data_IF_140737472707
#
_entry.id   IF_140737472707
#
_cell.length_a   1.000
_cell.length_b   1.000
_cell.length_c   1.000
_cell.angle_alpha   90.00
_cell.angle_beta   90.00
_cell.angle_gamma   90.00
#
_symmetry.space_group_name_H-M   'P 1'
#
loop_
_entity.id
_entity.type
_entity.pdbx_description
1 polymer ?
#
# COMPACT_ATOMS: atom_id res chain seq x y z
N UNK A 1 6.80 -29.92 -11.86
CA UNK A 1 7.29 -30.86 -10.39
C UNK A 1 6.98 -28.93 -9.88
N UNK A 2 6.52 -29.03 -8.61
CA UNK A 2 6.55 -27.61 -7.69
C UNK A 2 8.28 -27.94 -7.44
N UNK A 3 8.21 -26.53 -7.27
CA UNK A 3 9.46 -26.37 -6.55
C UNK A 3 10.07 -26.44 -4.74
N UNK A 4 10.29 -27.29 -4.67
CA UNK A 4 10.76 -27.41 -3.08
C UNK A 4 10.79 -26.11 -2.31
N UNK A 5 9.85 -25.94 -1.55
CA UNK A 5 9.52 -24.82 -0.44
C UNK A 5 11.26 -24.74 0.17
N UNK A 6 11.71 -23.45 -0.10
CA UNK A 6 13.28 -23.26 0.93
C UNK A 6 13.57 -23.99 2.33
N UNK A 7 14.12 -24.78 3.00
CA UNK A 7 14.42 -25.74 3.58
C UNK A 7 14.69 -24.48 4.83
N UNK A 8 14.88 -25.02 6.23
CA UNK A 8 14.72 -24.38 7.87
C UNK A 8 16.40 -23.93 7.82
N UNK A 9 17.00 -23.47 6.65
CA UNK A 9 18.46 -23.15 6.13
C UNK A 9 18.51 -21.39 6.63
N UNK A 10 17.09 -20.92 7.01
CA UNK A 10 16.91 -19.05 7.03
C UNK A 10 16.95 -19.38 8.50
N UNK A 11 17.04 -20.04 9.47
CA UNK A 11 17.11 -19.70 11.07
C UNK A 11 18.12 -19.33 11.42
N UNK A 12 19.35 -20.11 10.68
CA UNK A 12 20.58 -19.55 11.12
C UNK A 12 21.30 -18.72 11.16
N UNK A 13 20.62 -17.34 10.38
CA UNK A 13 20.89 -16.21 10.18
C UNK A 13 20.62 -15.56 11.16
N UNK A 14 19.30 -15.38 11.81
CA UNK A 14 19.10 -15.15 12.85
C UNK A 14 19.71 -14.14 14.10
N UNK A 15 20.57 -14.94 14.36
CA UNK A 15 21.76 -14.93 15.29
C UNK A 15 23.00 -13.39 15.58
N UNK A 16 22.89 -12.92 14.15
CA UNK A 16 23.72 -12.05 13.79
C UNK A 16 22.81 -10.74 13.56
N UNK A 17 21.83 -10.53 13.44
CA UNK A 17 20.49 -9.20 12.98
C UNK A 17 20.80 -8.18 14.48
N UNK A 18 21.72 -6.78 13.71
CA UNK A 18 21.69 -5.94 14.73
C UNK A 18 20.48 -4.72 14.17
N UNK A 19 19.78 -5.05 15.14
CA UNK A 19 18.43 -4.39 14.91
C UNK A 19 19.03 -2.19 15.61
N UNK A 20 17.77 -1.67 15.00
CA UNK A 20 18.27 -0.13 15.49
C UNK A 20 18.51 -0.02 17.03
N UNK A 21 17.87 -0.69 17.83
CA UNK A 21 17.93 -0.50 19.09
C UNK A 21 19.59 -0.97 19.54
N UNK A 22 20.00 -2.10 19.01
CA UNK A 22 21.23 -2.32 19.05
C UNK A 22 22.31 -1.70 18.75
N UNK A 23 21.78 -0.86 17.85
CA UNK A 23 22.60 0.39 17.98
C UNK A 23 22.89 1.33 18.40
N UNK A 24 21.70 1.54 18.70
CA UNK A 24 21.71 2.61 20.28
C UNK A 24 22.54 2.45 21.47
N UNK A 25 22.55 1.30 21.64
CA UNK A 25 22.80 0.56 23.17
C UNK A 25 24.40 0.10 22.70
N UNK A 26 25.20 -0.04 21.47
CA UNK A 26 26.48 0.26 21.33
C UNK A 26 26.68 1.21 21.32
N UNK A 27 26.15 2.72 20.58
CA UNK A 27 26.59 3.86 20.90
C UNK A 27 26.12 4.12 22.26
N UNK A 28 25.29 3.85 23.18
CA UNK A 28 25.94 4.14 24.97
C UNK A 28 27.13 3.69 25.48
N UNK A 29 27.61 2.37 25.05
CA UNK A 29 28.72 1.79 25.16
C UNK A 29 30.08 2.79 24.97
N UNK A 30 29.94 2.30 23.60
CA UNK A 30 31.14 3.68 22.61
C UNK A 30 30.86 5.15 24.00
N UNK A 31 30.03 5.98 24.07
CA UNK A 31 29.53 7.23 24.96
C UNK A 31 30.20 7.22 26.01
N UNK A 32 30.27 5.74 26.77
CA UNK A 32 30.68 6.11 27.96
C UNK A 32 32.43 5.90 28.07
N UNK A 33 32.83 5.08 26.80
CA UNK A 33 34.62 4.81 26.52
C UNK A 33 35.05 5.99 26.44
N UNK A 34 34.26 7.31 25.80
CA UNK A 34 34.78 8.14 25.27
C UNK A 34 34.70 8.82 25.94
N UNK A 35 33.63 9.24 27.62
CA UNK A 35 32.86 9.76 28.37
C UNK A 35 34.45 9.32 29.34
N UNK A 36 35.10 8.20 29.48
CA UNK A 36 36.44 7.86 30.09
C UNK A 36 37.79 8.79 29.98
N UNK A 37 37.84 8.34 28.56
CA UNK A 37 38.97 8.93 27.54
C UNK A 37 39.20 10.40 27.65
N UNK A 38 37.99 11.69 27.95
CA UNK A 38 38.01 12.74 27.79
C UNK A 38 38.46 12.85 29.35
N UNK A 39 38.12 12.74 30.44
CA UNK A 39 38.10 12.68 31.78
C UNK A 39 39.78 12.33 32.12
N UNK A 40 40.31 11.28 31.57
CA UNK A 40 41.83 11.00 31.59
C UNK A 40 43.19 11.70 30.66
N UNK A 41 42.27 12.35 29.91
CA UNK A 41 43.24 12.84 28.78
C UNK A 41 42.54 13.70 27.69
N UNK A 42 41.22 14.49 28.47
CA UNK A 42 40.93 15.84 27.96
C UNK A 42 40.28 15.92 26.37
N UNK A 43 39.62 16.67 26.12
CA UNK A 43 38.54 16.26 24.99
C UNK A 43 39.26 16.12 24.07
N UNK A 44 40.27 16.88 23.81
CA UNK A 44 41.11 16.73 22.46
C UNK A 44 41.66 15.75 21.77
N UNK A 45 41.82 14.79 23.03
CA UNK A 45 41.93 13.18 22.53
C UNK A 45 40.96 12.70 21.62
N UNK A 46 39.48 12.98 21.86
CA UNK A 46 38.78 12.42 21.17
C UNK A 46 37.95 13.31 20.06
N UNK A 47 38.43 14.82 20.09
CA UNK A 47 37.65 15.50 19.09
C UNK A 47 37.46 15.22 17.50
N UNK A 48 38.40 14.83 17.18
CA UNK A 48 39.16 14.24 15.57
C UNK A 48 38.15 13.10 15.38
N UNK A 49 38.53 11.86 16.48
CA UNK A 49 37.38 10.31 16.23
C UNK A 49 36.06 10.57 16.62
N UNK A 50 35.55 11.27 17.47
CA UNK A 50 33.88 11.20 17.37
C UNK A 50 33.26 11.40 15.94
N UNK A 51 33.44 12.58 15.31
CA UNK A 51 32.77 12.78 14.26
C UNK A 51 32.95 11.32 12.94
N UNK A 52 34.11 10.83 12.92
CA UNK A 52 33.82 9.43 12.45
C UNK A 52 33.42 8.44 12.70
N UNK A 53 33.24 7.93 14.12
CA UNK A 53 32.28 7.19 14.97
C UNK A 53 31.15 7.25 15.00
N UNK A 54 30.47 8.86 14.99
CA UNK A 54 29.48 9.17 14.85
C UNK A 54 28.81 8.22 13.30
N UNK A 55 29.39 9.13 12.31
CA UNK A 55 29.24 8.48 11.01
C UNK A 55 29.20 6.95 10.96
N UNK A 56 30.17 6.31 11.19
CA UNK A 56 29.90 5.05 11.26
C UNK A 56 28.77 4.50 11.70
N UNK A 57 28.60 4.98 13.31
CA UNK A 57 27.21 4.55 13.78
C UNK A 57 25.80 4.98 13.19
N UNK A 58 25.71 5.81 12.56
CA UNK A 58 25.15 6.51 11.18
C UNK A 58 24.55 5.38 9.84
N UNK A 59 25.94 5.17 9.79
CA UNK A 59 25.70 3.94 8.37
C UNK A 59 25.29 2.82 9.03
N UNK A 60 25.47 2.20 9.81
CA UNK A 60 24.93 1.09 10.77
C UNK A 60 23.65 1.20 10.77
N UNK A 61 23.07 2.35 11.25
CA UNK A 61 21.59 2.82 11.87
C UNK A 61 20.83 2.83 10.65
N UNK A 62 21.29 3.33 9.30
CA UNK A 62 20.85 3.34 8.10
C UNK A 62 20.82 1.72 7.35
N UNK A 63 22.04 0.96 7.72
CA UNK A 63 21.53 -0.47 6.97
C UNK A 63 20.60 -1.44 7.83
N UNK A 64 20.95 -0.98 9.46
CA UNK A 64 19.80 -1.76 10.25
C UNK A 64 18.16 -1.50 9.90
N UNK A 65 17.76 -0.27 9.68
CA UNK A 65 16.83 0.16 9.51
C UNK A 65 15.70 -0.14 7.86
N UNK A 66 16.81 -0.36 6.95
CA UNK A 66 16.46 -1.12 5.83
C UNK A 66 16.40 -2.31 5.85
N UNK A 67 17.44 -2.97 6.23
CA UNK A 67 16.94 -4.99 6.85
C UNK A 67 16.21 -4.73 7.30
N UNK A 68 15.54 -3.92 8.74
CA UNK A 68 14.07 -4.35 9.23
C UNK A 68 13.06 -4.02 8.06
N UNK A 69 13.30 -2.77 7.35
CA UNK A 69 12.06 -2.64 6.48
C UNK A 69 11.92 -3.77 4.96
N UNK A 70 13.09 -4.38 5.11
CA UNK A 70 13.26 -5.39 3.87
C UNK A 70 12.65 -6.56 4.00
N UNK A 71 13.02 -6.66 5.91
CA UNK A 71 12.91 -8.04 6.24
C UNK A 71 10.92 -7.99 6.42
N UNK A 72 10.60 -7.22 6.67
CA UNK A 72 8.55 -6.75 6.78
C UNK A 72 8.32 -7.06 5.65
N UNK A 73 9.24 -6.64 4.86
CA UNK A 73 8.91 -6.36 3.21
C UNK A 73 8.40 -8.11 2.70
N UNK A 74 9.69 -8.98 3.04
CA UNK A 74 9.76 -10.23 2.67
C UNK A 74 8.62 -10.94 3.66
N UNK A 75 8.31 -10.71 4.82
CA UNK A 75 7.48 -11.62 5.76
C UNK A 75 5.82 -11.00 5.07
N UNK A 76 5.55 -9.82 4.48
CA UNK A 76 4.41 -9.75 3.79
C UNK A 76 4.36 -10.63 2.77
N UNK A 77 5.30 -10.28 1.70
CA UNK A 77 5.16 -11.39 0.72
C UNK A 77 5.21 -12.66 0.81
N UNK A 78 5.55 -13.18 2.20
CA UNK A 78 5.66 -14.44 2.16
C UNK A 78 4.47 -15.31 2.58
N UNK A 79 3.77 -14.28 3.21
CA UNK A 79 2.44 -14.15 3.99
C UNK A 79 1.19 -14.47 2.64
N UNK A 80 1.45 -12.78 1.53
CA UNK A 80 0.78 -13.10 0.90
C UNK A 80 0.67 -14.45 -0.37
N UNK A 81 2.18 -14.92 -0.11
CA UNK A 81 2.07 -16.50 -0.77
C UNK A 81 1.44 -17.34 -0.55
N UNK A 82 1.20 -17.31 0.58
CA UNK A 82 0.34 -18.54 1.62
C UNK A 82 -0.76 -18.28 1.58
N UNK A 83 -1.24 -16.97 1.97
CA UNK A 83 -2.63 -16.59 1.23
C UNK A 83 -3.15 -17.50 -0.15
N UNK A 84 -2.44 -17.09 -1.52
CA UNK A 84 -2.45 -17.30 -2.63
C UNK A 84 -2.78 -18.48 -2.65
N UNK A 85 -1.78 -19.37 -2.45
CA UNK A 85 -1.91 -21.26 -2.15
C UNK A 85 -2.87 -21.41 -1.61
N UNK A 86 -3.33 -20.77 -0.32
CA UNK A 86 -4.28 -21.34 0.38
C UNK A 86 -5.80 -21.47 -0.68
N UNK A 87 -5.75 -20.12 -1.09
CA UNK A 87 -7.17 -19.86 -2.12
C UNK A 87 -7.08 -20.57 -3.42
N UNK A 88 -5.65 -21.04 -3.95
CA UNK A 88 -5.39 -21.83 -4.96
C UNK A 88 -6.25 -23.38 -4.50
N UNK A 89 -5.80 -23.98 -3.20
CA UNK A 89 -6.17 -25.11 -2.84
C UNK A 89 -7.83 -25.26 -2.68
N UNK A 90 -8.56 -23.93 -2.13
CA UNK A 90 -9.42 -24.27 -1.93
C UNK A 90 -10.32 -24.04 -3.59
N UNK A 91 -10.04 -23.24 -3.98
CA UNK A 91 -10.67 -23.28 -5.49
C UNK A 91 -10.33 -24.39 -6.42
N UNK A 92 -9.16 -25.34 -6.08
CA UNK A 92 -9.39 -26.58 -6.67
C UNK A 92 -10.22 -27.47 -5.60
N UNK A 93 -10.40 -27.29 -4.37
CA UNK A 93 -10.83 -27.95 -3.82
C UNK A 93 -12.69 -28.19 -4.55
N UNK A 94 -13.43 -26.45 -3.90
CA UNK A 94 -14.46 -26.67 -4.64
C UNK A 94 -14.77 -27.14 -6.28
N UNK A 95 -13.60 -26.68 -7.48
CA UNK A 95 -14.17 -27.42 -8.14
C UNK A 95 -14.08 -28.93 -8.34
N UNK A 96 -13.33 -29.85 -7.53
CA UNK A 96 -13.76 -31.12 -7.59
C UNK A 96 -14.94 -31.33 -6.85
N UNK A 97 -15.55 -30.45 -6.06
CA UNK A 97 -16.66 -30.91 -5.65
C UNK A 97 -18.02 -30.59 -6.54
N UNK A 98 -17.42 -29.32 -7.33
CA UNK A 98 -18.75 -29.39 -8.47
C UNK A 98 -18.40 -30.75 -9.43
N UNK A 99 -17.62 -31.16 -9.95
CA UNK A 99 -17.13 -32.15 -10.53
C UNK A 99 -18.10 -33.33 -10.35
N UNK A 100 -17.76 -33.53 -9.04
CA UNK A 100 -18.17 -34.88 -8.12
C UNK A 100 -20.11 -34.69 -8.32
N UNK A 101 -20.31 -33.71 -7.74
CA UNK A 101 -21.96 -33.30 -7.90
C UNK A 101 -22.83 -33.34 -9.36
N UNK A 102 -22.24 -32.65 -10.50
CA UNK A 102 -22.09 -33.05 -12.31
C UNK A 102 -21.92 -34.16 -12.29
N UNK A 103 -21.14 -35.35 -11.74
CA UNK A 103 -21.54 -36.48 -11.95
C UNK A 103 -22.51 -37.64 -11.33
N UNK A 104 -23.06 -37.03 -10.37
CA UNK A 104 -23.77 -37.77 -8.89
C UNK A 104 -24.94 -37.43 -10.06
N UNK A 105 -25.07 -36.42 -10.89
CA UNK A 105 -26.88 -35.51 -11.31
C UNK A 105 -26.18 -36.20 -12.82
N UNK A 106 -25.42 -36.69 -13.72
CA UNK A 106 -25.21 -37.38 -15.04
C UNK A 106 -25.58 -39.13 -14.66
N UNK A 107 -25.32 -39.47 -13.66
CA UNK A 107 -25.48 -40.69 -13.04
C UNK A 107 -26.77 -40.69 -12.98
N UNK A 108 -27.91 -40.03 -12.23
CA UNK A 108 -28.85 -39.72 -11.35
C UNK A 108 -29.71 -39.52 -12.72
N UNK A 109 -29.68 -38.98 -14.04
CA UNK A 109 -30.13 -38.89 -14.78
C UNK A 109 -29.91 -39.66 -16.23
N UNK A 110 -29.10 -40.77 -15.81
CA UNK A 110 -28.92 -42.18 -16.86
C UNK A 110 -29.90 -43.35 -16.19
N UNK A 111 -29.95 -42.76 -14.74
CA UNK A 111 -30.81 -44.28 -13.88
C UNK A 111 -32.22 -43.81 -14.31
N UNK A 112 -32.49 -42.34 -13.99
CA UNK A 112 -34.21 -42.30 -14.56
C UNK A 112 -34.44 -42.21 -16.11
N UNK A 113 -33.66 -42.35 -16.63
CA UNK A 113 -33.61 -41.92 -18.31
C UNK A 113 -33.74 -43.78 -18.24
N UNK A 114 -33.13 -44.93 -18.11
CA UNK A 114 -32.84 -46.59 -17.55
C UNK A 114 -34.53 -46.90 -17.43
N UNK A 115 -35.14 -46.08 -15.77
CA UNK A 115 -36.89 -46.29 -15.81
C UNK A 115 -37.43 -46.18 -16.49
N UNK A 116 -37.41 -45.19 -17.03
CA UNK A 116 -38.64 -44.74 -18.04
C UNK A 116 -38.74 -45.73 -19.36
N UNK A 117 -37.27 -45.78 -19.43
CA UNK A 117 -37.59 -46.90 -20.76
C UNK A 117 -37.57 -48.43 -20.55
N UNK A 118 -37.52 -48.78 -19.22
CA UNK A 118 -38.20 -50.13 -18.89
C UNK A 118 -39.89 -49.82 -18.63
N UNK A 119 -40.10 -48.51 -17.94
CA UNK A 119 -41.78 -48.42 -17.88
C UNK A 119 -42.29 -48.45 -19.02
N UNK A 120 -41.79 -47.52 -20.29
CA UNK A 120 -42.12 -47.94 -21.76
C UNK A 120 -42.44 -49.35 -22.18
N UNK A 121 -41.17 -49.90 -21.65
CA UNK A 121 -41.35 -51.41 -22.37
C UNK A 121 -42.28 -52.36 -21.55
N UNK A 122 -42.58 -52.01 -20.67
CA UNK A 122 -43.58 -52.94 -19.40
C UNK A 122 -45.24 -52.26 -20.06
N UNK A 123 -45.12 -51.09 -20.26
CA UNK A 123 -46.46 -50.56 -20.98
C UNK A 123 -46.86 -51.10 -22.67
N UNK A 124 -45.62 -51.02 -23.11
CA UNK A 124 -45.95 -51.71 -25.01
C UNK A 124 -46.50 -53.40 -24.45
N UNK A 125 -45.74 -54.15 -23.78
CA UNK A 125 -45.90 -55.60 -23.55
C UNK A 125 -47.67 -55.69 -22.91
N UNK A 126 -47.95 -54.60 -22.28
CA UNK A 126 -49.54 -54.68 -21.70
C UNK A 126 -50.08 -54.02 -22.77
N UNK A 127 -49.93 -53.36 -23.62
CA UNK A 127 -50.91 -52.81 -24.11
C UNK A 127 -51.29 -53.98 -25.34
N UNK A 128 -49.91 -54.63 -25.62
CA UNK A 128 -50.05 -56.11 -26.46
C UNK A 128 -50.90 -56.95 -26.17
N UNK A 129 -50.89 -57.63 -24.63
CA UNK A 129 -51.61 -58.10 -24.31
C UNK A 129 -52.98 -57.43 -23.82
N UNK A 130 -53.31 -56.46 -23.48
CA UNK A 130 -54.44 -56.13 -23.46
C UNK A 130 -55.19 -56.12 -24.84
N UNK A 131 -54.73 -55.96 -25.88
CA UNK A 131 -54.75 -55.66 -27.90
C UNK A 131 -55.35 -56.99 -27.71
N UNK A 132 -54.67 -58.12 -27.63
CA UNK A 132 -54.78 -59.75 -27.56
C UNK A 132 -56.64 -60.30 -26.78
N UNK A 133 -56.56 -59.65 -25.53
CA UNK A 133 -57.63 -59.92 -24.69
C UNK A 133 -58.65 -59.39 -25.78
N UNK A 134 -59.07 -57.98 -26.11
CA UNK A 134 -60.05 -57.07 -26.43
C UNK A 134 -60.80 -57.78 -27.96
N UNK A 135 -59.42 -58.60 -28.92
CA UNK A 135 -59.76 -59.55 -29.60
C UNK A 135 -60.49 -60.94 -29.49
N UNK A 136 -59.91 -61.31 -28.04
CA UNK A 136 -60.79 -62.52 -27.50
C UNK A 136 -62.54 -62.04 -27.04
N UNK A 137 -62.72 -61.02 -26.41
CA UNK A 137 -63.73 -60.75 -26.06
C UNK A 137 -64.67 -60.25 -26.78
N UNK A 138 -64.73 -59.49 -27.68
CA UNK A 138 -65.67 -58.82 -28.50
C UNK A 138 -67.26 -59.63 -28.71
N UNK A 139 -67.84 -60.85 -28.12
CA UNK A 139 -68.69 -61.45 -28.34
C UNK A 139 -69.42 -61.65 -26.67
N UNK A 140 -69.84 -60.73 -25.99
CA UNK A 140 -70.82 -61.20 -24.77
C UNK A 140 -71.87 -59.76 -24.69
N UNK A 141 -73.16 -59.54 -25.52
CA UNK A 141 -74.48 -59.49 -24.68
C UNK A 141 -75.03 -58.47 -23.99
N UNK A 142 -75.93 -57.42 -24.65
CA UNK A 142 -76.90 -57.17 -24.65
C UNK A 142 -77.77 -57.21 -23.12
N UNK A 143 -78.32 -55.63 -22.99
CA UNK A 143 -79.46 -55.11 -22.14
C UNK A 143 -80.62 -56.41 -21.60
N UNK A 144 -81.10 -56.10 -20.51
CA UNK A 144 -82.89 -55.13 -20.39
C UNK A 144 -82.81 -54.71 -18.84
N UNK A 145 -83.89 -54.01 -19.02
CA UNK A 145 -84.94 -53.24 -17.77
C UNK A 145 -86.20 -54.10 -17.49
N UNK A 146 -86.39 -53.50 -16.14
CA UNK A 146 -87.61 -54.33 -15.61
C UNK A 146 -88.17 -53.52 -14.76
N UNK A 147 -89.75 -53.21 -14.33
CA UNK A 147 -90.32 -53.19 -13.07
C UNK A 147 -90.24 -51.94 -11.91
N UNK A 148 -91.59 -51.38 -12.35
CA UNK A 148 -92.55 -50.24 -11.35
C UNK A 148 -92.43 -50.19 -9.81
N UNK A 149 -92.09 -51.39 -9.19
CA UNK A 149 -92.18 -51.30 -7.68
C UNK A 149 -90.97 -51.47 -7.55
N UNK A 150 -89.84 -52.45 -7.63
CA UNK A 150 -88.74 -52.39 -7.88
C UNK A 150 -87.89 -51.27 -8.29
N UNK A 151 -88.82 -50.32 -9.13
CA UNK A 151 -88.18 -49.01 -9.36
C UNK A 151 -87.54 -48.15 -7.96
N UNK A 152 -88.91 -48.49 -7.38
CA UNK A 152 -88.61 -47.29 -6.01
C UNK A 152 -87.36 -47.78 -4.87
N UNK A 153 -87.33 -49.46 -4.82
CA UNK A 153 -86.42 -49.82 -3.92
C UNK A 153 -84.79 -49.47 -5.18
N UNK A 154 -84.81 -49.71 -6.27
CA UNK A 154 -83.90 -49.25 -7.58
C UNK A 154 -83.70 -47.91 -6.87
N UNK A 155 -84.50 -46.58 -7.05
CA UNK A 155 -83.61 -45.85 -6.80
C UNK A 155 -83.57 -45.32 -5.38
N UNK A 156 -83.98 -45.91 -4.66
CA UNK A 156 -83.31 -46.07 -3.47
C UNK A 156 -81.78 -46.91 -3.25
N UNK A 157 -81.76 -47.60 -3.85
CA UNK A 157 -80.19 -48.48 -4.05
C UNK A 157 -79.64 -47.68 -4.39
N UNK A 158 -79.69 -46.86 -6.22
CA UNK A 158 -79.35 -45.94 -6.81
C UNK A 158 -78.85 -44.81 -6.25
N UNK A 159 -79.30 -44.10 -4.83
CA UNK A 159 -79.36 -43.39 -4.40
C UNK A 159 -78.70 -43.52 -3.34
N UNK A 160 -78.44 -44.11 -2.93
CA UNK A 160 -77.70 -45.34 -1.85
C UNK A 160 -76.11 -45.49 -2.67
N UNK A 161 -75.94 -45.24 -3.99
CA UNK A 161 -74.75 -45.91 -5.03
C UNK A 161 -74.19 -44.31 -5.11
N UNK A 162 -75.36 -43.65 -5.44
CA UNK A 162 -74.43 -42.13 -6.05
C UNK A 162 -73.91 -41.95 -4.17
N UNK A 163 -75.12 -41.56 -3.56
CA UNK A 163 -74.22 -41.41 -1.83
C UNK A 163 -72.47 -41.71 -1.97
N UNK A 164 -72.81 -42.90 -1.94
CA UNK A 164 -71.64 -43.57 -1.94
C UNK A 164 -70.73 -43.03 -2.53
N UNK A 165 -70.54 -42.89 -4.09
CA UNK A 165 -70.21 -42.67 -5.03
C UNK A 165 -69.53 -41.00 -4.94
N UNK A 166 -70.57 -40.09 -4.27
CA UNK A 166 -70.17 -39.00 -4.09
C UNK A 166 -69.05 -38.50 -2.79
N UNK A 167 -69.43 -39.70 -1.43
CA UNK A 167 -68.62 -39.91 -0.47
C UNK A 167 -67.06 -40.06 -1.01
N UNK A 168 -66.99 -41.31 -2.23
CA UNK A 168 -65.77 -41.50 -2.53
C UNK A 168 -65.33 -40.35 -3.50
N UNK A 169 -65.80 -39.71 -4.11
CA UNK A 169 -65.44 -38.67 -4.53
C UNK A 169 -65.13 -37.22 -4.05
N UNK A 170 -65.77 -37.02 -2.76
CA UNK A 170 -65.32 -35.95 -1.61
C UNK A 170 -64.13 -36.40 -1.11
N UNK A 171 -63.88 -37.96 -1.01
CA UNK A 171 -62.39 -37.77 -0.18
C UNK A 171 -61.35 -38.01 -1.13
N UNK A 172 -61.49 -38.44 -2.11
CA UNK A 172 -60.69 -38.48 -3.62
C UNK A 172 -60.26 -37.05 -4.00
N UNK A 173 -61.62 -35.88 -3.20
CA UNK A 173 -61.12 -34.56 -3.47
C UNK A 173 -60.30 -33.98 -2.41
N UNK A 174 -61.04 -34.67 -1.64
CA UNK A 174 -59.93 -34.46 -0.35
C UNK A 174 -58.47 -34.81 0.12
N UNK A 175 -58.49 -35.89 -0.48
CA UNK A 175 -56.95 -36.36 -0.47
C UNK A 175 -55.93 -35.38 -1.77
N UNK A 176 -56.86 -35.13 -2.90
CA UNK A 176 -55.90 -34.32 -4.14
C UNK A 176 -55.42 -32.58 -3.46
N UNK A 177 -56.67 -32.21 -2.44
CA UNK A 177 -56.55 -31.28 -2.03
C UNK A 177 -55.61 -30.64 -0.99
N UNK A 178 -55.63 -31.89 -0.18
CA UNK A 178 -54.47 -32.16 0.97
C UNK A 178 -53.00 -32.31 0.14
N UNK A 179 -52.95 -33.16 -0.95
CA UNK A 179 -51.58 -33.05 -2.02
C UNK A 179 -51.23 -31.94 -2.44
N UNK A 180 -51.97 -31.36 -2.62
CA UNK A 180 -51.76 -29.63 -3.35
C UNK A 180 -51.36 -28.76 -2.46
N UNK A 181 -52.14 -28.95 -0.88
CA UNK A 181 -51.61 -28.01 0.03
C UNK A 181 -50.37 -28.15 0.61
N UNK A 182 -49.59 -29.66 0.30
CA UNK A 182 -48.24 -30.14 0.76
C UNK A 182 -47.43 -29.90 -0.01
N UNK A 183 -47.51 -29.48 -1.68
CA UNK A 183 -46.84 -28.93 -2.81
C UNK A 183 -46.76 -27.37 -2.08
N UNK A 184 -47.63 -26.87 -2.25
CA UNK A 184 -47.73 -25.28 -2.20
C UNK A 184 -46.81 -25.05 -0.66
N UNK A 185 -47.13 -25.91 0.50
CA UNK A 185 -45.86 -25.91 1.69
C UNK A 185 -44.25 -25.92 0.75
N UNK A 186 -44.24 -27.18 0.28
CA UNK A 186 -42.97 -27.08 0.13
C UNK A 186 -42.34 -26.01 -1.41
N UNK A 187 -42.92 -25.50 -2.08
CA UNK A 187 -42.45 -24.56 -2.80
C UNK A 187 -42.79 -22.96 -2.31
N UNK A 188 -43.75 -23.16 -1.28
CA UNK A 188 -43.36 -21.87 -0.32
C UNK A 188 -41.82 -21.71 0.54
N UNK A 189 -41.79 -23.17 0.74
CA UNK A 189 -40.20 -23.60 1.58
C UNK A 189 -39.04 -22.90 0.65
N UNK A 190 -39.17 -23.65 -0.87
CA UNK A 190 -38.31 -23.11 -1.94
C UNK A 190 -38.20 -21.72 -2.29
N UNK A 191 -39.15 -20.98 -2.08
CA UNK A 191 -39.44 -19.69 -2.48
C UNK A 191 -38.56 -18.58 -1.21
N UNK A 192 -38.92 -18.98 -0.43
CA UNK A 192 -37.94 -18.88 1.00
C UNK A 192 -36.57 -18.59 0.85
N UNK A 193 -36.51 -20.06 0.57
CA UNK A 193 -34.69 -20.35 0.47
C UNK A 193 -33.96 -19.32 -0.47
N UNK A 194 -34.75 -19.51 -1.95
CA UNK A 194 -34.17 -18.82 -2.90
C UNK A 194 -34.11 -17.42 -2.39
N UNK A 195 -35.42 -16.66 -1.69
CA UNK A 195 -35.32 -15.27 -1.38
C UNK A 195 -34.37 -15.05 -0.51
N UNK A 196 -33.76 -15.96 0.67
CA UNK A 196 -32.77 -15.53 1.42
C UNK A 196 -31.01 -15.71 0.58
N UNK A 197 -31.07 -16.39 -0.01
CA UNK A 197 -30.14 -16.53 -0.65
C UNK A 197 -29.68 -15.03 -1.70
N UNK A 198 -30.70 -14.74 -2.73
CA UNK A 198 -30.99 -13.73 -3.09
C UNK A 198 -30.51 -12.30 -2.44
N UNK A 199 -31.52 -12.02 -1.53
CA UNK A 199 -30.93 -11.00 -0.51
C UNK A 199 -29.59 -11.19 -0.12
N UNK A 200 -28.72 -12.24 -0.11
CA UNK A 200 -27.58 -12.24 0.73
C UNK A 200 -26.61 -12.10 -0.56
N UNK A 201 -26.81 -12.39 -1.95
CA UNK A 201 -26.18 -12.16 -3.07
C UNK A 201 -26.20 -10.40 -3.32
N UNK A 202 -27.58 -10.39 -2.78
CA UNK A 202 -27.19 -8.58 -3.19
C UNK A 202 -26.59 -7.70 -2.25
N UNK A 203 -26.35 -8.68 -0.75
CA UNK A 203 -26.00 -8.15 -0.08
C UNK A 203 -24.05 -7.65 -0.43
N UNK A 204 -23.48 -9.18 -0.44
CA UNK A 204 -22.53 -9.62 -1.56
C UNK A 204 -21.99 -8.44 -2.50
N UNK A 205 -23.09 -8.86 -3.29
CA UNK A 205 -22.56 -7.20 -4.67
C UNK A 205 -22.72 -5.68 -4.23
N UNK A 206 -22.97 -5.50 -3.68
CA UNK A 206 -23.23 -4.21 -2.27
C UNK A 206 -21.61 -3.64 -2.08
N UNK A 207 -21.38 -5.22 -1.35
CA UNK A 207 -19.90 -4.86 -0.75
C UNK A 207 -19.04 -4.40 -1.80
N UNK A 208 -18.99 -5.99 -2.45
CA UNK A 208 -18.19 -5.69 -3.61
C UNK A 208 -18.08 -4.62 -4.37
N UNK A 209 -19.56 -3.73 -4.96
CA UNK A 209 -18.99 -2.71 -5.76
C UNK A 209 -18.56 -1.36 -4.93
N UNK A 210 -18.98 -1.38 -3.67
CA UNK A 210 -18.36 -0.52 -2.65
C UNK A 210 -16.73 -1.08 -2.75
N UNK A 211 -15.86 -1.72 -3.03
CA UNK A 211 -14.40 -2.01 -2.87
C UNK A 211 -14.14 -1.99 -4.11
N UNK A 212 -15.01 -2.38 -4.95
CA UNK A 212 -13.96 -2.04 -6.49
C UNK A 212 -14.35 -0.12 -6.47
N UNK A 213 -15.29 0.07 -6.08
CA UNK A 213 -14.97 2.07 -6.13
C UNK A 213 -13.65 2.41 -5.29
N UNK A 214 -13.59 1.92 -4.17
CA UNK A 214 -12.53 2.48 -3.32
C UNK A 214 -11.03 2.19 -4.12
N UNK A 215 -11.21 0.70 -5.07
CA UNK A 215 -9.92 0.46 -5.60
C UNK A 215 -9.99 1.36 -7.11
N UNK A 216 -10.85 1.99 -7.74
CA UNK A 216 -10.65 2.77 -8.79
C UNK A 216 -10.28 4.00 -7.91
N UNK A 217 -10.96 4.78 -6.96
CA UNK A 217 -10.17 6.35 -6.41
C UNK A 217 -9.06 5.83 -6.06
N UNK A 218 -8.13 5.03 -5.47
CA UNK A 218 -7.18 4.60 -5.15
C UNK A 218 -6.00 4.68 -6.76
N UNK A 219 -6.79 4.04 -7.30
CA UNK A 219 -5.86 3.48 -8.46
C UNK A 219 -5.48 5.21 -9.45
N UNK A 220 -6.72 5.98 -8.92
CA UNK A 220 -7.12 7.63 -9.88
C UNK A 220 -5.53 8.31 -8.92
N UNK A 221 -5.53 8.26 -7.15
CA UNK A 221 -4.91 9.10 -6.79
C UNK A 221 -3.31 8.64 -6.69
N UNK A 222 -3.27 7.38 -7.28
CA UNK A 222 -1.83 6.76 -7.88
C UNK A 222 -1.68 7.51 -9.09
N UNK A 223 -2.00 7.21 -10.30
CA UNK A 223 -2.03 7.91 -11.46
C UNK A 223 -2.12 9.36 -11.58
N UNK A 224 -2.52 10.05 -10.25
CA UNK A 224 -2.41 11.37 -10.04
C UNK A 224 -1.05 11.92 -9.68
N UNK A 225 -0.63 11.22 -8.95
CA UNK A 225 0.86 11.38 -8.30
C UNK A 225 1.92 10.97 -9.19
N UNK A 226 1.68 9.79 -10.07
CA UNK A 226 2.69 9.51 -11.20
C UNK A 226 2.88 10.80 -12.06
N UNK A 227 1.53 11.17 -12.61
CA UNK A 227 2.01 12.07 -13.42
C UNK A 227 2.25 13.44 -13.05
N UNK A 228 2.13 13.77 -11.28
CA UNK A 228 3.01 14.94 -10.81
C UNK A 228 4.39 14.69 -10.78
N UNK A 229 4.53 13.72 -10.29
CA UNK A 229 6.27 13.31 -10.59
C UNK A 229 6.25 13.32 -11.96
N UNK A 230 6.26 12.38 -12.54
CA UNK A 230 6.40 12.79 -14.38
C UNK A 230 7.07 14.18 -14.94
N UNK A 231 5.87 14.95 -14.61
CA UNK A 231 6.06 16.78 -14.44
C UNK A 231 7.19 16.99 -14.07
N UNK A 232 7.64 16.85 -12.48
CA UNK A 232 8.76 17.58 -11.88
C UNK A 232 9.53 16.93 -12.73
N UNK A 233 9.94 15.46 -13.08
CA UNK A 233 11.15 14.67 -13.66
C UNK A 233 11.30 15.60 -14.87
N UNK A 234 10.45 16.20 -15.44
CA UNK A 234 10.47 16.84 -16.74
C UNK A 234 10.67 18.44 -16.59
N UNK A 235 10.34 19.14 -15.63
CA UNK A 235 10.80 20.31 -14.92
C UNK A 235 12.62 20.28 -14.66
N UNK A 236 12.89 19.01 -14.02
CA UNK A 236 14.10 19.00 -13.56
C UNK A 236 15.34 18.82 -14.50
N UNK A 237 14.97 17.64 -15.35
CA UNK A 237 14.93 17.41 -17.03
C UNK A 237 15.43 18.78 -17.62
N UNK A 238 14.38 19.93 -17.48
CA UNK A 238 14.49 21.14 -18.76
C UNK A 238 15.61 21.70 -17.82
N UNK A 239 15.52 21.64 -16.41
CA UNK A 239 16.44 22.82 -15.70
C UNK A 239 17.64 22.62 -15.82
N UNK A 240 18.02 21.34 -15.70
CA UNK A 240 19.29 20.57 -16.08
C UNK A 240 20.06 20.79 -17.44
N UNK A 241 19.37 20.86 -18.50
CA UNK A 241 19.44 21.28 -19.54
C UNK A 241 19.88 22.64 -19.72
N UNK A 242 19.26 23.67 -19.01
CA UNK A 242 20.04 24.84 -18.92
C UNK A 242 21.08 24.73 -18.58
N UNK A 243 21.24 24.52 -16.88
CA UNK A 243 22.54 24.68 -16.59
C UNK A 243 23.59 24.30 -17.35
N UNK A 244 23.30 22.93 -17.92
CA UNK A 244 24.55 22.36 -18.87
C UNK A 244 25.53 23.70 -20.09
N UNK A 245 23.71 23.79 -20.82
CA UNK A 245 24.06 25.24 -21.63
C UNK A 245 24.83 26.04 -21.01
N UNK A 246 24.62 26.51 -19.81
CA UNK A 246 24.98 27.83 -19.55
C UNK A 246 26.73 27.47 -19.09
N UNK A 247 27.07 26.25 -18.50
CA UNK A 247 28.50 25.66 -18.13
C UNK A 247 29.03 25.80 -19.59
N UNK A 248 28.48 24.93 -20.96
CA UNK A 248 28.78 25.03 -21.81
C UNK A 248 29.16 26.72 -22.29
N UNK A 249 28.67 27.66 -22.33
CA UNK A 249 28.74 28.87 -22.69
C UNK A 249 30.07 29.20 -21.98
N UNK A 250 30.09 29.02 -20.67
CA UNK A 250 31.06 29.33 -19.78
C UNK A 250 32.26 29.33 -20.29
N UNK A 251 32.62 27.72 -20.20
CA UNK A 251 33.71 26.98 -20.79
C UNK A 251 34.24 27.16 -22.12
N UNK A 252 33.43 27.98 -22.95
CA UNK A 252 33.76 28.58 -24.36
C UNK A 252 33.91 30.19 -24.04
N UNK A 253 33.63 30.61 -23.02
CA UNK A 253 34.03 31.87 -23.08
C UNK A 253 35.72 32.16 -22.17
N UNK A 254 35.38 30.86 -21.66
CA UNK A 254 37.10 30.48 -21.16
C UNK A 254 38.27 29.87 -22.28
N UNK A 255 37.92 29.62 -23.16
CA UNK A 255 38.77 29.03 -24.59
C UNK A 255 38.68 29.78 -25.09
N UNK A 256 37.85 31.17 -25.32
CA UNK A 256 37.70 32.51 -26.15
C UNK A 256 38.77 33.24 -25.80
N UNK A 257 39.69 33.26 -25.69
CA UNK A 257 41.39 34.13 -25.26
C UNK A 257 40.39 35.35 -25.06
N UNK A 258 40.68 35.78 -23.78
CA UNK A 258 41.37 36.67 -23.33
C UNK A 258 42.34 37.23 -23.80
N UNK A 259 42.52 38.00 -24.44
CA UNK A 259 43.97 39.13 -24.91
C UNK A 259 45.05 39.45 -23.94
N UNK A 260 45.98 38.15 -23.54
CA UNK A 260 47.17 38.41 -22.41
C UNK A 260 48.22 38.83 -23.27
N UNK A 261 48.22 39.32 -24.17
CA UNK A 261 48.87 39.99 -24.73
C UNK A 261 50.18 41.00 -24.51
N UNK A 262 49.42 41.40 -23.19
CA UNK A 262 50.20 42.57 -22.25
C UNK A 262 50.22 41.58 -20.78
N UNK A 263 50.37 40.79 -20.50
CA UNK A 263 50.59 40.08 -19.42
C UNK A 263 51.56 38.94 -19.47
N UNK A 264 52.50 38.78 -18.50
CA UNK A 264 53.06 37.51 -18.13
C UNK A 264 52.87 36.22 -17.58
N UNK A 265 52.80 35.65 -19.16
CA UNK A 265 52.10 33.97 -19.05
C UNK A 265 53.31 33.33 -18.51
N UNK A 266 52.77 32.96 -17.23
CA UNK A 266 53.56 31.89 -16.72
C UNK A 266 52.86 30.67 -16.86
N UNK A 267 53.57 29.23 -17.54
CA UNK A 267 52.85 27.96 -17.79
C UNK A 267 52.90 27.27 -16.58
N UNK A 268 51.15 26.92 -16.50
CA UNK A 268 50.95 26.31 -15.08
C UNK A 268 51.85 25.29 -14.37
N UNK A 269 52.55 24.36 -15.30
CA UNK A 269 52.97 23.46 -15.12
C UNK A 269 55.07 23.55 -15.18
N UNK A 270 55.31 24.64 -15.03
CA UNK A 270 57.11 25.23 -14.64
C UNK A 270 57.74 24.95 -13.60
N UNK A 271 58.56 23.99 -12.86
CA UNK A 271 59.25 24.14 -11.92
C UNK A 271 59.69 25.50 -11.12
N UNK A 272 59.96 26.29 -11.83
CA UNK A 272 60.70 27.32 -11.71
C UNK A 272 60.10 28.74 -11.78
N UNK A 273 58.58 28.61 -11.97
CA UNK A 273 57.53 29.84 -11.54
C UNK A 273 57.78 30.23 -10.71
N UNK A 274 58.08 32.02 -10.36
CA UNK A 274 57.91 32.62 -9.16
C UNK A 274 56.85 31.87 -8.48
N UNK A 275 57.05 31.50 -7.08
CA UNK A 275 56.22 31.08 -6.31
C UNK A 275 56.39 31.93 -5.05
N UNK A 276 55.09 33.14 -5.07
CA UNK A 276 55.14 33.60 -3.73
C UNK A 276 54.92 31.97 -2.31
N UNK A 277 55.67 32.68 -1.23
CA UNK A 277 55.32 31.76 -0.19
C UNK A 277 54.04 31.82 0.49
N UNK A 278 53.71 31.17 0.90
CA UNK A 278 52.48 31.38 2.12
C UNK A 278 52.48 32.33 3.30
N UNK A 279 54.16 32.93 3.47
CA UNK A 279 53.91 34.11 4.09
C UNK A 279 54.04 35.23 3.40
N UNK A 280 54.47 35.69 2.38
CA UNK A 280 54.67 36.99 1.32
C UNK A 280 52.92 36.98 0.70
N UNK A 281 52.23 35.36 0.69
CA UNK A 281 50.77 35.77 0.18
C UNK A 281 49.83 36.50 1.07
N UNK A 282 50.57 36.11 2.76
CA UNK A 282 49.71 36.84 3.36
C UNK A 282 49.79 38.40 3.71
N UNK A 283 51.32 38.20 3.46
CA UNK A 283 51.63 40.32 3.89
C UNK A 283 51.16 41.07 2.42
N UNK A 284 50.99 40.21 1.13
CA UNK A 284 50.41 41.06 0.12
C UNK A 284 48.72 41.25 0.40
N UNK A 285 48.09 40.21 1.03
CA UNK A 285 46.88 40.47 0.80
C UNK A 285 46.33 41.26 2.22
N UNK A 286 47.26 41.13 3.24
CA UNK A 286 46.97 42.85 4.07
C UNK A 286 47.45 43.61 3.68
N UNK A 287 48.16 44.10 2.86
CA UNK A 287 48.92 45.05 2.30
C UNK A 287 47.80 46.02 1.38
N UNK A 288 46.79 44.85 0.23
CA UNK A 288 46.05 45.10 -0.65
C UNK A 288 44.66 45.38 -0.14
N UNK A 289 44.67 44.45 1.14
CA UNK A 289 43.59 45.17 2.17
C UNK A 289 43.12 46.51 2.25
N UNK A 290 44.75 46.60 3.08
CA UNK A 290 44.88 48.32 3.91
C UNK A 290 44.79 49.36 2.27
N UNK A 291 45.32 49.11 1.42
CA UNK A 291 45.26 49.81 -0.02
C UNK A 291 43.68 49.66 -0.47
N UNK A 292 43.17 48.86 -0.20
CA UNK A 292 41.84 48.61 -0.83
C UNK A 292 40.55 49.62 0.45
N UNK A 293 41.16 49.97 1.91
CA UNK A 293 40.14 50.80 2.61
C UNK A 293 40.81 51.89 2.24
N UNK A 294 42.10 52.13 1.82
CA UNK A 294 42.70 53.75 2.08
C UNK A 294 41.91 54.03 0.38
N UNK A 295 42.04 53.11 -0.45
CA UNK A 295 41.23 53.95 -1.86
C UNK A 295 39.90 54.20 -1.67
N UNK A 296 39.47 53.57 -0.79
CA UNK A 296 37.91 53.41 -0.47
C UNK A 296 37.41 54.80 0.18
N UNK A 297 38.47 55.00 1.44
CA UNK A 297 38.66 56.27 2.13
C UNK A 297 38.61 57.65 1.06
N UNK A 298 39.71 57.63 0.02
CA UNK A 298 40.33 58.56 -0.65
C UNK A 298 38.70 58.77 -2.23
N UNK A 299 38.11 57.66 -1.95
CA UNK A 299 36.87 58.00 -3.26
C UNK A 299 35.56 58.17 -2.58
N UNK A 300 35.61 57.69 -1.57
CA UNK A 300 34.41 58.92 -0.64
C UNK A 300 35.05 60.48 -0.11
N UNK A 301 36.28 60.54 -0.15
CA UNK A 301 36.78 62.57 -0.12
C UNK A 301 36.55 62.74 -1.43
N UNK A 302 36.98 62.50 -2.56
CA UNK A 302 36.89 62.82 -4.03
C UNK A 302 35.66 62.94 -4.05
N UNK A 303 34.52 61.80 -3.91
CA UNK A 303 32.87 62.40 -4.28
C UNK A 303 32.42 63.40 -3.23
N UNK A 304 32.87 63.60 -2.59
CA UNK A 304 32.31 65.12 -1.53
C UNK A 304 33.32 66.10 -2.49
N UNK A 305 34.11 66.00 -3.33
CA UNK A 305 34.64 67.06 -4.32
C UNK A 305 34.29 67.16 -5.52
N UNK A 306 33.43 66.03 -5.80
CA UNK A 306 32.98 65.82 -7.32
C UNK A 306 32.02 66.97 -7.63
N UNK A 307 32.04 67.61 -8.80
CA UNK A 307 30.97 68.99 -9.08
C UNK A 307 29.69 68.20 -8.73
N UNK A 308 28.81 69.12 -8.00
CA UNK A 308 27.25 68.13 -8.70
C UNK A 308 26.63 69.06 -10.20
N UNK A 309 26.35 68.35 -10.88
CA UNK A 309 25.77 69.24 -12.24
C UNK A 309 24.96 69.22 -11.55
N UNK A 310 24.16 70.44 -11.39
CA UNK A 310 23.46 71.17 -11.44
C UNK A 310 22.58 70.73 -12.52
N UNK A 311 21.65 69.58 -13.17
CA UNK A 311 20.61 69.68 -14.37
C UNK A 311 19.43 69.43 -13.78
N UNK A 312 18.86 70.64 -14.41
CA UNK A 312 17.53 71.11 -14.54
C UNK A 312 16.77 69.81 -14.74
N UNK A 313 15.53 69.63 -13.50
CA UNK A 313 14.10 69.77 -14.15
C UNK A 313 13.70 68.66 -15.15
N UNK A 314 13.27 67.51 -15.23
CA UNK A 314 12.30 66.97 -15.78
C UNK A 314 11.39 65.75 -15.04
N UNK A 315 10.20 65.75 -14.84
CA UNK A 315 9.52 64.66 -14.07
C UNK A 315 9.67 63.41 -14.85
N UNK A 316 9.26 62.61 -13.88
CA UNK A 316 9.36 61.16 -13.86
C UNK A 316 9.14 60.80 -12.41
N UNK A 317 7.38 60.66 -11.97
CA UNK A 317 7.50 60.00 -10.51
C UNK A 317 8.82 58.95 -9.74
N UNK A 318 9.65 59.55 -9.17
CA UNK A 318 10.14 58.52 -8.31
C UNK A 318 8.96 57.98 -7.36
N UNK A 319 8.10 56.48 -7.54
CA UNK A 319 7.54 55.83 -6.49
C UNK A 319 8.81 55.38 -5.36
N UNK A 320 9.13 56.02 -3.77
CA UNK A 320 8.87 55.62 -2.78
C UNK A 320 9.36 53.85 -2.52
N UNK A 321 10.19 53.24 -2.34
CA UNK A 321 9.97 52.02 -2.50
C UNK A 321 9.38 51.72 -0.98
N UNK A 322 8.50 50.47 -0.53
CA UNK A 322 7.68 50.33 0.47
C UNK A 322 8.73 50.28 1.68
N UNK A 323 8.40 51.33 2.18
CA UNK A 323 9.00 50.60 4.11
C UNK A 323 9.20 49.31 3.93
N UNK A 324 10.40 48.49 4.39
CA UNK A 324 10.34 47.39 4.50
C UNK A 324 10.37 47.68 6.76
N UNK A 325 10.03 47.26 7.13
CA UNK A 325 9.47 47.12 8.63
C UNK A 325 10.21 46.39 8.92
N UNK A 326 10.66 46.24 10.64
CA UNK A 326 11.41 45.56 10.83
C UNK A 326 11.76 44.09 10.82
N UNK A 327 12.79 43.38 10.36
CA UNK A 327 12.65 41.70 9.78
C UNK A 327 12.36 41.34 10.99
N UNK A 328 10.96 40.60 11.25
CA UNK A 328 10.30 39.55 11.97
C UNK A 328 11.45 38.89 12.26
N UNK A 329 11.36 38.06 13.48
CA UNK A 329 12.33 37.48 14.43
C UNK A 329 12.58 36.20 14.10
N UNK A 330 13.17 35.58 13.48
CA UNK A 330 12.91 34.12 12.40
C UNK A 330 12.74 33.10 13.85
N UNK A 331 12.17 32.49 13.95
CA UNK A 331 11.75 31.01 15.02
C UNK A 331 12.70 30.17 14.54
N UNK A 332 13.62 29.74 15.35
CA UNK A 332 14.75 28.33 15.49
C UNK A 332 13.96 27.38 14.95
N UNK A 333 12.76 27.55 14.33
CA UNK A 333 12.18 25.97 13.86
C UNK A 333 11.76 25.92 12.24
N UNK A 334 12.65 26.67 11.60
CA UNK A 334 12.33 27.16 10.11
C UNK A 334 12.63 26.14 9.33
N UNK A 335 12.08 25.17 8.72
CA UNK A 335 12.06 23.78 7.82
C UNK A 335 13.58 23.48 6.98
N UNK A 336 14.24 25.01 6.85
CA UNK A 336 15.59 24.68 5.97
C UNK A 336 16.90 24.59 7.05
N UNK A 337 16.61 24.99 8.10
CA UNK A 337 17.75 24.36 9.15
C UNK A 337 17.73 22.96 9.58
N UNK A 338 16.56 22.24 9.16
CA UNK A 338 16.89 20.54 9.21
C UNK A 338 17.64 20.17 8.67
N UNK A 339 19.23 20.33 8.59
CA UNK A 339 19.89 19.55 8.44
C UNK A 339 20.02 18.20 8.74
N UNK A 340 19.67 17.41 7.88
CA UNK A 340 20.00 16.00 8.49
C UNK A 340 20.34 15.12 9.98
N UNK A 341 20.47 16.20 11.42
CA UNK A 341 20.85 15.38 12.30
C UNK A 341 20.01 14.18 12.57
N UNK A 342 21.07 12.95 11.96
CA UNK A 342 19.97 11.96 12.39
C UNK A 342 20.47 11.01 13.91
N UNK A 343 20.02 10.23 14.47
CA UNK A 343 18.84 10.18 15.90
C UNK A 343 20.47 10.02 17.00
N UNK A 344 21.44 9.23 15.73
CA UNK A 344 22.76 8.89 16.25
C UNK A 344 23.37 10.20 17.07
N UNK A 345 23.28 11.18 15.91
CA UNK A 345 24.36 12.94 16.10
C UNK A 345 23.39 13.76 17.05
N UNK A 346 21.86 13.54 17.22
CA UNK A 346 21.21 13.90 18.56
C UNK A 346 21.26 13.17 20.05
N UNK A 347 21.61 11.86 20.05
CA UNK A 347 22.60 11.10 20.72
C UNK A 347 23.78 11.83 21.66
N UNK A 348 24.71 11.60 20.65
CA UNK A 348 25.94 12.33 20.82
C UNK A 348 25.95 13.84 21.29
N UNK A 349 24.79 14.25 20.91
CA UNK A 349 24.89 16.24 21.03
C UNK A 349 24.65 16.10 22.30
N UNK A 350 23.29 15.42 22.87
CA UNK A 350 22.56 15.18 23.88
C UNK A 350 23.83 14.74 24.97
N UNK A 351 24.57 13.88 24.69
CA UNK A 351 25.65 13.48 25.64
C UNK A 351 26.71 14.22 25.96
N UNK A 352 27.35 14.93 24.93
CA UNK A 352 28.81 15.57 24.58
C UNK A 352 28.31 17.16 24.68
N UNK A 353 27.13 17.63 24.46
CA UNK A 353 26.99 18.98 23.94
C UNK A 353 26.30 19.75 24.47
N UNK A 354 26.41 19.24 25.74
CA UNK A 354 26.08 20.54 27.16
C UNK A 354 27.15 20.95 27.85
N UNK A 355 28.01 21.74 26.86
CA UNK A 355 29.34 22.35 26.93
C UNK A 355 29.11 23.98 27.20
N UNK A 356 27.98 24.36 27.16
CA UNK A 356 27.77 25.86 27.83
C UNK A 356 27.00 25.71 29.07
N UNK A 357 27.64 25.41 30.11
CA UNK A 357 26.98 25.46 31.23
C UNK A 357 27.05 27.17 31.89
N UNK A 358 25.45 27.38 31.82
CA UNK A 358 25.43 28.68 32.96
C UNK A 358 25.49 28.41 33.93
N UNK A 359 25.94 28.70 35.15
CA UNK A 359 25.66 27.76 36.62
C UNK A 359 24.60 28.49 37.11
N UNK A 360 23.75 27.43 37.14
CA UNK A 360 22.53 27.04 38.00
C UNK A 360 21.73 26.14 37.48
N UNK A 361 21.69 25.22 37.57
CA UNK A 361 20.69 23.99 37.27
C UNK A 361 21.07 22.08 37.62
N UNK A 362 20.86 21.34 38.54
CA UNK A 362 21.35 20.85 38.29
C UNK A 362 20.30 19.36 37.43
N UNK A 363 20.76 18.73 36.98
CA UNK A 363 19.91 17.72 36.44
C UNK A 363 19.76 16.67 37.52
N UNK A 364 18.56 16.17 38.03
CA UNK A 364 18.00 15.29 38.70
C UNK A 364 17.83 14.13 37.68
N UNK A 365 18.54 12.80 37.73
CA UNK A 365 18.16 11.81 37.19
C UNK A 365 16.83 11.64 36.82
N UNK A 366 16.30 11.10 36.02
CA UNK A 366 15.06 10.47 35.31
C UNK A 366 15.94 9.02 34.81
N UNK A 367 16.19 8.14 35.97
CA UNK A 367 15.87 6.69 35.34
C UNK A 367 14.98 6.24 35.91
N UNK A 368 14.71 4.77 34.74
CA UNK A 368 13.39 4.24 35.03
C UNK A 368 11.89 4.33 35.52
N UNK A 369 11.28 4.23 35.11
CA UNK A 369 9.93 3.12 34.66
C UNK A 369 9.35 2.40 33.47
N UNK A 370 9.45 1.32 33.11
CA UNK A 370 8.93 0.64 32.39
C UNK A 370 9.47 -0.59 33.55
N UNK A 371 8.86 -0.64 34.48
CA UNK A 371 8.77 -2.33 34.62
C UNK A 371 7.70 -3.27 33.98
N UNK A 372 7.42 -3.76 33.22
CA UNK A 372 7.62 -5.04 32.51
C UNK A 372 6.17 -5.68 33.77
N UNK A 373 5.02 -5.46 33.22
CA UNK A 373 3.86 -6.19 34.51
C UNK A 373 4.34 -7.81 33.21
N UNK A 374 4.30 -9.04 33.91
CA UNK A 374 4.31 -10.37 33.98
C UNK A 374 3.55 -11.13 34.74
N UNK A 375 2.45 -11.44 35.00
CA UNK A 375 1.95 -12.73 35.97
C UNK A 375 2.89 -13.61 36.70
N UNK A 376 2.30 -14.03 38.10
CA UNK A 376 2.87 -15.19 38.21
C UNK A 376 2.12 -14.94 39.38
N UNK A 377 0.66 -16.16 39.47
CA UNK A 377 -0.07 -17.39 40.25
C UNK A 377 -1.35 -17.86 39.32
#
# INVERSE_FOLDING_TARGET
>A
MPRPIPSDTDMEEDDLRINVVDVYDLASEIGKEFEKIIDCFGADAVTSLMPKVISALEHLEKLSSRYENTSTYIQELRATITQLQQEKIGKQEDRQRYEKELEEIEDRLRDESHELVEMVTRLQDENRKLSASIESNEGTIITSNGAGQEMDMKVVVRLQEVIANQREELHKSERETHEKSKELESVSSQLEKVNHVNRELRRRQRINASQMRSLIDERAELQAALQEETRAVGILRQRLGLAQKENEDLASVSSDSLDLSNKLVFDRDDPNRPRFTMTELKEILYERNELKARVSDLEDELELFRPKEERQQDATEEVDPPVQGPMPFEPEDAPWKKGNDSGIRKFFRRLFGDGERSPGSSPKAALLSLTRSNNSD
#
